data_IF_520621960370
#
_entry.id   IF_520621960370
#
_cell.length_a   1.000
_cell.length_b   1.000
_cell.length_c   1.000
_cell.angle_alpha   90.00
_cell.angle_beta   90.00
_cell.angle_gamma   90.00
#
_symmetry.space_group_name_H-M   'P 1'
#
loop_
_entity.id
_entity.type
_entity.pdbx_description
1 polymer ?
#
# COMPACT_ATOMS: atom_id res chain seq x y z
N UNK A 1 -6.55 -9.14 -27.70
CA UNK A 1 -6.90 -9.34 -26.44
C UNK A 1 -5.19 -8.58 -25.57
N UNK A 2 -5.66 -7.99 -24.42
CA UNK A 2 -4.52 -7.09 -23.88
C UNK A 2 -3.03 -8.16 -23.63
N UNK A 3 -2.20 -7.32 -24.04
CA UNK A 3 -1.02 -7.95 -23.99
C UNK A 3 -0.19 -8.02 -22.62
N UNK A 4 0.48 -9.02 -21.95
CA UNK A 4 0.63 -9.63 -20.65
C UNK A 4 1.75 -8.65 -20.89
N UNK A 5 2.07 -8.46 -19.95
CA UNK A 5 3.51 -7.42 -19.29
C UNK A 5 4.22 -8.21 -17.95
N UNK A 6 4.14 -9.02 -17.43
CA UNK A 6 4.49 -10.20 -16.34
C UNK A 6 3.52 -11.04 -16.22
N UNK A 7 4.27 -12.58 -16.59
CA UNK A 7 3.65 -13.73 -16.26
C UNK A 7 4.14 -14.61 -15.44
N UNK A 8 3.58 -15.04 -14.21
CA UNK A 8 4.13 -16.12 -13.18
C UNK A 8 3.77 -17.29 -12.84
N UNK A 9 4.43 -18.33 -13.31
CA UNK A 9 3.51 -20.05 -13.18
C UNK A 9 4.25 -20.40 -12.09
N UNK A 10 3.60 -21.18 -11.21
CA UNK A 10 4.02 -21.99 -10.31
C UNK A 10 5.45 -21.75 -10.02
N UNK A 11 5.83 -20.36 -8.89
CA UNK A 11 6.64 -20.04 -8.61
C UNK A 11 7.15 -20.90 -7.09
N UNK A 12 8.17 -21.42 -6.95
CA UNK A 12 8.56 -21.85 -5.93
C UNK A 12 9.89 -21.80 -5.44
N UNK A 13 10.26 -20.92 -4.39
CA UNK A 13 11.39 -20.42 -3.64
C UNK A 13 11.75 -20.70 -2.54
N UNK A 14 13.35 -21.42 -1.93
CA UNK A 14 13.70 -22.15 -1.09
C UNK A 14 14.78 -21.44 -0.45
N UNK A 15 15.08 -20.95 0.99
CA UNK A 15 16.73 -20.85 1.44
C UNK A 15 16.93 -21.72 2.93
N UNK A 16 18.37 -21.58 2.89
CA UNK A 16 18.74 -22.30 3.89
C UNK A 16 18.79 -21.27 4.68
N UNK A 17 18.68 -21.80 6.01
CA UNK A 17 18.93 -20.93 7.38
C UNK A 17 20.33 -20.87 7.72
N UNK A 18 20.77 -19.25 7.84
CA UNK A 18 22.29 -19.14 7.92
C UNK A 18 23.13 -18.73 6.90
N UNK A 19 22.74 -18.76 5.72
CA UNK A 19 23.03 -18.65 4.74
C UNK A 19 23.09 -16.72 4.23
N UNK A 20 24.50 -16.75 4.24
CA UNK A 20 24.43 -15.30 3.53
C UNK A 20 24.55 -14.76 2.19
N UNK A 21 23.37 -14.35 1.86
CA UNK A 21 23.36 -13.86 0.38
C UNK A 21 24.40 -12.70 -0.10
N UNK A 22 25.55 -13.33 -0.37
CA UNK A 22 26.45 -12.39 -0.53
C UNK A 22 28.23 -12.78 -1.50
N UNK A 23 27.70 -13.52 -2.02
CA UNK A 23 28.52 -14.63 -2.81
C UNK A 23 28.17 -14.31 -4.54
N UNK A 24 28.89 -14.09 -5.02
CA UNK A 24 29.21 -13.95 -6.49
C UNK A 24 28.87 -15.15 -7.46
N UNK A 25 29.33 -16.35 -6.43
CA UNK A 25 29.04 -17.92 -7.19
C UNK A 25 27.61 -18.42 -6.99
N UNK A 26 26.18 -17.17 -6.53
CA UNK A 26 25.53 -17.29 -6.84
C UNK A 26 24.64 -17.05 -8.14
N UNK A 27 25.39 -16.07 -8.76
CA UNK A 27 25.56 -15.66 -10.17
C UNK A 27 25.79 -16.42 -11.72
N UNK A 28 27.15 -17.54 -11.30
CA UNK A 28 27.50 -18.67 -11.86
C UNK A 28 26.13 -19.56 -12.51
N UNK A 29 25.67 -19.56 -13.75
CA UNK A 29 24.81 -20.73 -14.23
C UNK A 29 25.08 -21.88 -13.64
N UNK A 30 25.04 -22.72 -12.76
CA UNK A 30 25.14 -23.90 -12.07
C UNK A 30 24.93 -24.87 -13.76
N UNK A 31 25.54 -25.03 -14.35
CA UNK A 31 25.83 -25.89 -15.76
C UNK A 31 24.69 -27.26 -15.23
N UNK A 32 23.33 -27.20 -16.01
CA UNK A 32 22.88 -28.86 -16.23
C UNK A 32 23.11 -30.04 -15.27
N UNK A 33 21.71 -29.66 -14.06
CA UNK A 33 21.60 -30.61 -12.97
C UNK A 33 20.88 -30.48 -12.45
N UNK A 34 19.52 -30.58 -12.57
CA UNK A 34 18.47 -30.30 -11.92
C UNK A 34 17.02 -30.13 -12.58
N UNK A 35 16.74 -30.10 -13.92
CA UNK A 35 15.42 -29.70 -14.31
C UNK A 35 14.51 -31.09 -13.62
N UNK A 36 13.30 -30.56 -13.10
CA UNK A 36 12.44 -31.34 -12.61
C UNK A 36 13.09 -32.53 -11.63
N UNK A 37 13.45 -32.13 -10.19
CA UNK A 37 12.80 -32.86 -8.43
C UNK A 37 11.90 -31.83 -7.94
N UNK A 38 10.62 -32.35 -8.26
CA UNK A 38 9.47 -32.01 -7.16
C UNK A 38 9.50 -32.55 -6.21
N UNK A 39 10.67 -32.48 -5.43
CA UNK A 39 11.08 -33.04 -4.16
C UNK A 39 10.90 -32.28 -3.32
N UNK A 40 9.72 -32.02 -3.32
CA UNK A 40 8.55 -31.14 -1.49
C UNK A 40 9.40 -31.61 -0.49
N UNK A 41 10.13 -32.28 0.07
CA UNK A 41 10.80 -32.48 1.08
C UNK A 41 12.29 -31.53 1.47
N UNK A 42 12.11 -30.56 2.58
CA UNK A 42 12.63 -29.88 3.08
C UNK A 42 14.09 -30.13 3.21
N UNK A 43 15.25 -30.03 3.33
CA UNK A 43 16.26 -30.75 4.29
C UNK A 43 16.10 -29.83 5.52
N UNK A 44 17.07 -30.30 6.55
CA UNK A 44 17.01 -29.79 7.62
C UNK A 44 17.76 -28.53 7.55
N UNK A 45 17.02 -26.99 8.12
CA UNK A 45 17.46 -25.99 7.95
C UNK A 45 17.06 -25.09 6.75
N UNK A 46 16.14 -25.73 6.13
CA UNK A 46 15.64 -25.14 4.56
C UNK A 46 14.37 -24.94 5.12
N UNK A 47 13.37 -23.86 4.56
CA UNK A 47 12.15 -23.23 4.13
C UNK A 47 12.14 -22.72 2.91
N UNK A 48 10.89 -22.72 2.47
CA UNK A 48 10.09 -22.07 1.61
C UNK A 48 9.74 -20.76 1.92
N UNK A 49 10.50 -20.42 1.05
CA UNK A 49 10.03 -18.95 1.22
C UNK A 49 8.74 -18.63 0.28
N UNK A 50 8.49 -19.08 -0.83
CA UNK A 50 7.75 -18.99 -1.82
C UNK A 50 6.98 -20.55 -2.27
N UNK A 51 5.66 -20.90 -2.39
CA UNK A 51 5.18 -21.92 -2.38
C UNK A 51 3.98 -21.31 -3.71
N UNK A 52 4.30 -21.81 -4.95
CA UNK A 52 3.43 -21.95 -6.05
C UNK A 52 2.63 -20.91 -6.23
N UNK A 53 3.44 -19.98 -6.33
CA UNK A 53 2.71 -18.99 -6.28
C UNK A 53 2.33 -18.35 -7.97
N UNK A 54 1.27 -17.95 -8.89
CA UNK A 54 1.36 -18.20 -9.79
C UNK A 54 0.35 -16.76 -9.97
N UNK A 55 0.27 -15.91 -10.86
CA UNK A 55 -0.28 -14.30 -11.00
C UNK A 55 0.15 -14.26 -12.57
N UNK A 56 -0.68 -12.96 -12.96
CA UNK A 56 -0.40 -12.63 -14.29
C UNK A 56 -0.57 -10.91 -13.79
N UNK A 57 -0.08 -10.14 -14.91
CA UNK A 57 -0.33 -8.67 -14.94
C UNK A 57 -0.30 -8.02 -16.58
N UNK A 58 -1.40 -7.72 -16.69
CA UNK A 58 -1.61 -6.73 -18.21
C UNK A 58 -0.74 -5.32 -18.51
N UNK A 59 -0.45 -4.88 -19.65
CA UNK A 59 0.62 -4.26 -19.90
C UNK A 59 -0.42 -2.59 -19.66
N UNK A 60 0.22 -1.73 -18.90
CA UNK A 60 -0.37 -0.53 -18.55
C UNK A 60 -0.97 -0.51 -17.23
N UNK A 61 -0.82 -1.60 -16.53
CA UNK A 61 -1.73 -1.76 -15.28
C UNK A 61 -1.01 -1.32 -13.93
N UNK A 62 -1.42 -0.75 -13.25
CA UNK A 62 -1.00 -0.53 -11.49
C UNK A 62 -1.24 -2.16 -11.38
N UNK A 63 -0.40 -2.77 -10.60
CA UNK A 63 -0.65 -4.42 -9.73
C UNK A 63 0.14 -4.07 -8.35
N UNK A 64 -0.75 -4.47 -7.49
CA UNK A 64 0.06 -4.36 -5.81
C UNK A 64 0.08 -6.05 -5.65
N UNK A 65 1.29 -6.10 -4.83
CA UNK A 65 1.56 -6.87 -3.85
C UNK A 65 1.69 -6.78 -2.39
N UNK A 66 0.96 -6.91 -1.70
CA UNK A 66 0.76 -7.03 0.05
C UNK A 66 0.91 -8.47 0.67
N UNK A 67 1.48 -8.33 1.43
CA UNK A 67 1.30 -9.37 2.77
C UNK A 67 2.19 -8.96 4.14
N UNK A 68 1.92 -9.48 5.02
CA UNK A 68 2.26 -9.72 6.53
C UNK A 68 4.25 -9.89 6.10
N UNK A 69 4.55 -9.09 7.19
CA UNK A 69 6.37 -9.40 7.36
C UNK A 69 6.87 -11.00 7.15
N UNK A 70 7.41 -11.37 6.34
CA UNK A 70 8.03 -12.46 5.82
C UNK A 70 7.14 -13.16 5.27
N UNK A 71 5.63 -12.79 4.42
CA UNK A 71 5.31 -13.44 3.72
C UNK A 71 5.72 -14.21 2.51
N UNK A 72 7.22 -13.37 1.64
CA UNK A 72 7.82 -13.50 0.77
C UNK A 72 7.39 -13.01 -0.63
N UNK A 73 7.05 -11.52 -0.42
CA UNK A 73 6.94 -10.12 -1.28
C UNK A 73 8.54 -9.89 -1.70
N UNK A 74 9.36 -9.48 -0.93
CA UNK A 74 10.64 -8.81 -1.13
C UNK A 74 11.86 -10.24 -1.86
N UNK A 75 11.39 -11.33 -1.87
CA UNK A 75 11.66 -12.76 -2.41
C UNK A 75 10.75 -12.64 -4.07
N UNK A 76 10.12 -12.21 -3.49
CA UNK A 76 8.69 -12.48 -5.24
C UNK A 76 9.52 -11.28 -5.99
N UNK A 77 9.98 -10.14 -5.53
CA UNK A 77 10.41 -9.03 -6.42
C UNK A 77 11.88 -9.25 -6.74
N UNK A 78 12.60 -9.73 -5.84
CA UNK A 78 13.78 -10.39 -6.52
C UNK A 78 13.92 -11.26 -7.52
N UNK A 79 13.08 -12.29 -7.65
CA UNK A 79 12.79 -13.16 -8.76
C UNK A 79 12.34 -12.69 -9.69
N UNK A 80 11.21 -11.62 -10.05
CA UNK A 80 10.56 -10.84 -10.61
C UNK A 80 11.73 -9.94 -11.81
N UNK A 81 12.78 -9.72 -11.11
CA UNK A 81 13.84 -8.21 -11.12
C UNK A 81 15.35 -9.65 -11.67
N UNK A 82 14.69 -10.51 -11.74
CA UNK A 82 15.88 -11.57 -12.14
C UNK A 82 17.09 -11.43 -11.51
N UNK A 83 16.86 -10.71 -10.52
CA UNK A 83 18.15 -11.00 -8.98
C UNK A 83 18.67 -12.29 -8.68
N UNK A 84 17.34 -12.97 -8.52
CA UNK A 84 17.43 -14.44 -8.07
C UNK A 84 16.40 -15.13 -8.94
N UNK A 85 17.10 -16.88 -9.17
CA UNK A 85 16.07 -17.66 -9.71
C UNK A 85 15.06 -18.40 -9.30
N UNK A 86 14.21 -18.75 -9.69
CA UNK A 86 13.23 -19.90 -8.93
C UNK A 86 14.03 -21.05 -9.09
N UNK A 87 13.53 -22.05 -8.06
CA UNK A 87 13.31 -23.44 -7.98
C UNK A 87 12.78 -23.75 -8.81
N UNK A 88 11.21 -24.02 -8.80
CA UNK A 88 10.67 -24.24 -9.96
C UNK A 88 9.93 -23.32 -9.85
N UNK A 89 9.14 -23.45 -11.57
CA UNK A 89 8.04 -22.07 -12.28
C UNK A 89 8.70 -21.42 -13.34
N UNK A 90 8.20 -20.18 -13.67
CA UNK A 90 8.47 -19.94 -14.76
C UNK A 90 8.18 -18.43 -14.76
N UNK A 91 9.20 -17.65 -14.89
CA UNK A 91 8.51 -16.12 -14.57
C UNK A 91 8.62 -15.54 -16.57
N UNK A 92 7.61 -14.87 -17.37
CA UNK A 92 7.93 -13.91 -18.66
C UNK A 92 7.23 -13.02 -18.21
N UNK A 93 8.49 -12.05 -18.57
CA UNK A 93 8.41 -10.71 -18.43
C UNK A 93 8.41 -9.77 -20.07
N UNK A 94 7.25 -9.40 -20.41
CA UNK A 94 7.29 -8.70 -21.70
C UNK A 94 7.63 -7.36 -22.02
N UNK A 95 9.14 -6.99 -22.69
CA UNK A 95 9.58 -5.34 -22.41
C UNK A 95 10.29 -5.46 -21.61
N UNK A 96 10.77 -3.95 -21.21
CA UNK A 96 11.66 -3.63 -20.59
C UNK A 96 11.22 -3.69 -19.23
N UNK A 97 12.02 -4.07 -18.42
CA UNK A 97 11.75 -3.97 -16.96
C UNK A 97 13.44 -2.90 -15.94
N UNK A 98 12.43 -2.23 -15.14
CA UNK A 98 13.19 -1.32 -14.77
C UNK A 98 13.08 -1.69 -13.07
N UNK A 99 13.51 -1.67 -11.95
CA UNK A 99 13.12 -2.26 -10.46
C UNK A 99 13.83 -0.91 -9.76
N UNK A 100 13.24 -0.44 -8.99
CA UNK A 100 13.22 -0.24 -8.05
C UNK A 100 13.19 -0.26 -6.79
N UNK A 101 14.28 -1.32 -6.35
CA UNK A 101 14.77 -2.48 -5.16
C UNK A 101 15.14 -1.69 -3.77
N UNK A 102 16.07 -0.86 -4.46
CA UNK A 102 17.40 -0.08 -3.61
C UNK A 102 17.29 1.31 -3.94
N UNK A 103 16.56 2.65 -3.40
CA UNK A 103 16.76 3.34 -4.01
C UNK A 103 18.44 3.98 -4.40
N UNK A 104 19.15 4.52 -5.04
CA UNK A 104 20.27 4.99 -5.14
C UNK A 104 21.08 3.75 -5.03
N UNK A 105 20.85 2.44 -5.36
CA UNK A 105 21.66 1.27 -5.71
C UNK A 105 22.18 1.96 -6.86
N UNK A 106 23.74 1.37 -6.81
CA UNK A 106 24.86 1.98 -7.97
C UNK A 106 25.15 3.85 -7.86
N UNK A 107 24.78 4.94 -6.96
CA UNK A 107 24.66 5.67 -6.40
C UNK A 107 26.30 6.08 -5.87
N UNK A 108 27.12 6.61 -6.11
CA UNK A 108 28.68 7.04 -5.63
C UNK A 108 28.63 7.78 -4.57
N UNK A 109 29.39 7.76 -3.34
CA UNK A 109 29.10 8.69 -2.87
C UNK A 109 30.12 9.74 -2.64
N UNK A 110 31.09 10.20 -3.35
CA UNK A 110 32.28 10.98 -3.58
C UNK A 110 32.07 11.82 -5.18
N UNK A 111 30.85 10.48 -5.81
CA UNK A 111 30.63 11.86 -7.08
C UNK A 111 29.09 12.84 -6.45
N UNK A 112 29.19 13.58 -7.67
CA UNK A 112 28.51 15.09 -7.12
C UNK A 112 26.97 14.36 -7.78
N UNK A 113 26.14 15.06 -7.20
CA UNK A 113 24.32 14.95 -7.63
C UNK A 113 24.28 14.79 -9.48
N UNK A 114 24.91 15.43 -10.22
CA UNK A 114 24.97 15.49 -11.49
C UNK A 114 25.43 14.36 -12.11
N UNK A 115 26.83 14.10 -11.88
CA UNK A 115 27.36 12.66 -12.20
C UNK A 115 26.59 11.72 -11.83
N UNK A 116 26.16 11.31 -10.49
CA UNK A 116 25.17 10.03 -9.91
C UNK A 116 23.70 9.99 -10.95
N UNK A 117 23.20 11.08 -11.58
CA UNK A 117 22.09 11.01 -12.10
C UNK A 117 22.84 10.62 -13.49
N UNK A 118 23.63 10.42 -14.07
CA UNK A 118 23.94 9.73 -15.51
C UNK A 118 24.78 8.30 -15.01
N UNK A 119 25.28 8.23 -13.64
CA UNK A 119 26.02 6.75 -13.30
C UNK A 119 24.60 5.91 -13.34
N UNK A 120 23.86 6.59 -12.37
CA UNK A 120 22.12 5.69 -12.21
C UNK A 120 21.32 5.66 -13.28
N UNK A 121 21.50 6.10 -14.13
CA UNK A 121 20.90 6.14 -15.56
C UNK A 121 21.19 5.59 -16.33
N UNK A 122 22.76 5.49 -16.15
CA UNK A 122 23.50 4.20 -17.16
C UNK A 122 23.01 3.22 -16.50
N UNK A 123 23.22 2.73 -15.10
CA UNK A 123 22.92 1.45 -14.39
C UNK A 123 21.24 1.06 -14.91
N UNK A 124 20.50 1.84 -14.61
CA UNK A 124 19.22 1.62 -15.09
C UNK A 124 18.91 1.16 -16.48
N UNK A 125 20.12 1.48 -17.22
CA UNK A 125 20.23 1.07 -18.51
C UNK A 125 19.76 2.10 -19.57
N UNK A 126 19.89 3.54 -19.29
CA UNK A 126 19.66 4.87 -20.02
C UNK A 126 20.71 4.98 -20.71
N UNK A 127 20.73 5.35 -22.47
CA UNK A 127 21.52 6.10 -23.29
C UNK A 127 22.44 7.79 -22.64
N UNK A 128 23.17 7.62 -22.71
CA UNK A 128 23.67 9.16 -22.46
C UNK A 128 22.87 10.18 -23.01
N UNK A 129 22.48 10.00 -23.96
CA UNK A 129 21.46 11.12 -25.01
C UNK A 129 20.44 10.80 -24.54
N UNK A 130 19.95 9.39 -23.50
CA UNK A 130 18.80 9.64 -23.27
C UNK A 130 18.14 10.66 -21.40
N UNK A 131 19.08 10.17 -20.81
CA UNK A 131 19.61 11.01 -20.27
C UNK A 131 19.59 12.63 -20.21
N UNK A 132 20.25 12.97 -21.17
CA UNK A 132 20.69 14.32 -21.44
C UNK A 132 19.73 15.12 -21.58
N UNK A 133 18.43 14.34 -22.68
CA UNK A 133 17.24 14.78 -22.96
C UNK A 133 16.33 15.13 -21.42
N UNK A 134 16.49 14.11 -20.73
CA UNK A 134 15.59 13.69 -19.44
C UNK A 134 16.20 14.86 -18.15
N UNK A 135 17.57 15.15 -18.31
CA UNK A 135 18.40 15.88 -17.09
C UNK A 135 17.51 17.21 -16.29
N UNK A 136 17.15 17.80 -16.95
CA UNK A 136 16.65 19.14 -16.53
C UNK A 136 15.16 18.68 -15.80
N UNK A 137 14.44 17.71 -16.32
CA UNK A 137 12.77 16.92 -15.88
C UNK A 137 13.07 16.58 -14.54
N UNK A 138 14.79 15.30 -14.61
CA UNK A 138 14.98 14.40 -13.16
C UNK A 138 15.66 15.32 -12.40
N UNK A 139 16.01 16.84 -12.43
CA UNK A 139 16.64 17.88 -11.84
C UNK A 139 15.32 18.72 -10.87
N UNK A 140 14.56 18.94 -12.00
CA UNK A 140 13.36 19.77 -11.18
C UNK A 140 12.27 18.49 -10.54
N UNK A 141 12.24 17.58 -11.06
CA UNK A 141 11.55 16.80 -10.06
C UNK A 141 11.92 16.42 -8.70
N UNK A 142 13.30 16.10 -8.96
CA UNK A 142 14.28 15.74 -7.39
C UNK A 142 14.55 17.31 -6.59
N UNK A 143 13.84 18.63 -6.94
CA UNK A 143 14.16 19.71 -6.68
C UNK A 143 15.60 19.56 -5.77
N UNK A 144 16.45 19.52 -6.47
CA UNK A 144 17.87 19.11 -5.90
C UNK A 144 18.91 20.48 -6.68
N UNK A 145 18.19 21.49 -7.43
CA UNK A 145 18.91 22.07 -8.62
C UNK A 145 20.31 22.79 -7.81
N UNK A 146 19.76 23.65 -6.70
CA UNK A 146 21.21 23.91 -5.74
C UNK A 146 22.59 23.33 -5.30
N UNK A 147 22.07 21.50 -5.50
CA UNK A 147 22.90 20.66 -5.06
C UNK A 147 23.67 19.94 -5.59
N UNK A 148 23.34 20.13 -7.05
CA UNK A 148 24.21 19.04 -8.23
C UNK A 148 25.60 19.22 -7.96
N UNK A 149 26.21 19.94 -8.15
CA UNK A 149 27.65 20.34 -7.96
C UNK A 149 28.09 19.31 -6.10
N UNK A 150 27.41 19.11 -5.34
CA UNK A 150 27.91 18.81 -4.64
C UNK A 150 27.92 17.19 -4.44
N UNK A 151 28.93 16.10 -4.07
CA UNK A 151 28.78 14.78 -3.36
C UNK A 151 27.98 14.29 -2.72
N UNK A 152 27.78 13.14 -3.10
CA UNK A 152 26.67 12.46 -2.35
C UNK A 152 26.72 12.02 -0.71
N UNK A 153 28.13 12.22 -0.55
CA UNK A 153 28.30 11.77 0.61
C UNK A 153 27.75 12.85 1.76
N UNK A 154 27.14 14.36 1.39
CA UNK A 154 26.92 15.79 1.93
C UNK A 154 25.46 15.34 1.53
N UNK A 155 24.44 14.49 0.81
CA UNK A 155 23.60 14.38 0.71
C UNK A 155 22.42 13.99 2.04
N UNK A 156 21.56 14.89 2.66
CA UNK A 156 20.50 13.81 3.11
C UNK A 156 20.05 12.26 3.02
N UNK A 157 19.28 11.87 4.04
CA UNK A 157 18.59 10.31 3.48
C UNK A 157 17.59 11.07 2.15
N UNK A 158 17.11 12.01 2.34
CA UNK A 158 15.53 12.37 1.97
C UNK A 158 16.14 13.02 0.31
N UNK A 159 17.69 13.71 0.37
CA UNK A 159 17.80 14.50 -0.56
C UNK A 159 18.46 13.37 -1.84
N UNK A 160 19.22 11.94 -0.99
CA UNK A 160 19.50 10.60 -1.39
C UNK A 160 18.17 10.32 -2.42
N UNK A 161 17.54 10.15 -1.84
CA UNK A 161 16.24 9.28 -2.09
C UNK A 161 15.20 9.89 -3.00
N UNK A 162 15.15 11.41 -2.80
CA UNK A 162 15.03 11.97 -3.93
C UNK A 162 15.51 12.05 -5.37
N UNK A 163 16.82 11.98 -5.06
CA UNK A 163 17.14 11.74 -6.57
C UNK A 163 17.27 10.70 -7.02
N UNK A 164 17.51 8.97 -6.48
CA UNK A 164 17.02 7.92 -6.96
C UNK A 164 15.77 7.62 -7.41
N UNK A 165 14.50 8.55 -6.75
CA UNK A 165 13.78 8.16 -7.09
C UNK A 165 13.08 8.93 -8.52
N UNK A 166 13.78 10.27 -8.40
CA UNK A 166 13.74 11.16 -9.83
C UNK A 166 14.65 10.52 -10.94
N UNK A 167 15.51 9.87 -11.10
CA UNK A 167 16.21 9.39 -11.93
C UNK A 167 15.46 8.01 -12.44
N UNK A 168 15.00 7.12 -11.42
CA UNK A 168 14.53 6.04 -11.80
C UNK A 168 12.71 6.06 -12.26
N UNK A 169 12.27 7.23 -12.44
CA UNK A 169 10.91 7.81 -12.43
C UNK A 169 11.01 8.05 -14.18
N UNK A 170 12.13 8.47 -14.32
CA UNK A 170 12.45 9.10 -15.73
C UNK A 170 13.26 7.45 -16.44
N UNK A 171 12.99 6.68 -16.50
CA UNK A 171 13.80 5.73 -17.08
C UNK A 171 12.44 5.21 -18.50
N UNK A 172 13.18 4.95 -19.25
CA UNK A 172 12.03 4.31 -20.05
C UNK A 172 11.79 3.03 -20.29
N UNK A 173 11.11 2.47 -19.41
CA UNK A 173 10.19 1.14 -19.19
C UNK A 173 9.19 0.96 -19.27
N UNK A 174 8.69 -0.46 -19.95
CA UNK A 174 7.79 -1.43 -20.29
C UNK A 174 7.04 -1.65 -18.88
N UNK A 175 7.71 -2.02 -17.95
CA UNK A 175 7.67 -2.17 -16.65
C UNK A 175 8.54 -1.55 -15.44
N UNK A 176 7.99 -1.37 -14.26
CA UNK A 176 8.36 -0.59 -13.16
C UNK A 176 8.27 -1.41 -11.72
N UNK A 177 9.25 -1.66 -11.61
CA UNK A 177 8.74 -2.79 -10.25
C UNK A 177 9.68 -1.35 -8.97
N UNK A 178 8.21 -1.75 -8.13
CA UNK A 178 8.49 -0.23 -6.71
C UNK A 178 8.56 -1.25 -5.66
N UNK A 179 9.28 -1.24 -4.59
CA UNK A 179 9.73 -1.74 -3.67
C UNK A 179 9.20 -0.78 -2.26
N UNK A 180 8.30 -0.48 -1.45
CA UNK A 180 8.24 0.41 -0.13
C UNK A 180 8.83 2.14 -0.76
N UNK A 181 9.31 2.08 -1.73
CA UNK A 181 9.86 3.46 -1.83
C UNK A 181 9.29 4.90 -1.72
N UNK A 182 8.26 4.53 -1.81
CA UNK A 182 7.03 6.20 -2.06
C UNK A 182 7.06 6.67 -0.40
N UNK A 183 7.30 5.98 0.23
CA UNK A 183 7.09 6.48 1.68
C UNK A 183 8.37 7.43 1.56
N UNK A 184 9.09 7.92 0.92
CA UNK A 184 10.88 8.33 1.11
C UNK A 184 10.84 9.52 0.66
N UNK A 185 10.86 10.88 1.48
CA UNK A 185 10.99 12.43 1.73
C UNK A 185 10.44 13.21 2.32
N UNK A 186 9.88 14.20 2.66
CA UNK A 186 8.62 14.86 2.79
C UNK A 186 7.26 14.36 2.41
N UNK A 187 6.18 14.89 2.72
CA UNK A 187 4.43 14.93 2.21
C UNK A 187 4.83 15.71 0.84
N UNK A 188 5.17 16.67 0.92
CA UNK A 188 4.77 17.31 -0.50
C UNK A 188 5.97 16.18 -1.59
N UNK A 189 6.67 15.64 -1.38
CA UNK A 189 7.59 15.33 -2.60
C UNK A 189 6.67 13.96 -2.64
N UNK A 190 6.15 13.25 -1.44
CA UNK A 190 5.17 11.99 -1.59
C UNK A 190 4.13 12.36 -2.25
N UNK A 191 3.24 12.95 -2.64
CA UNK A 191 2.53 13.83 -3.51
C UNK A 191 3.13 13.85 -5.02
N UNK A 192 4.03 14.22 -5.21
CA UNK A 192 4.78 14.21 -6.22
C UNK A 192 4.89 13.20 -7.00
N UNK A 193 5.27 12.00 -6.16
CA UNK A 193 5.77 11.03 -6.36
C UNK A 193 4.64 9.98 -7.26
N UNK A 194 3.12 10.01 -6.18
CA UNK A 194 1.90 9.65 -6.22
C UNK A 194 1.62 9.93 -8.01
N UNK A 195 1.41 11.20 -7.91
CA UNK A 195 1.17 11.63 -9.23
C UNK A 195 2.16 11.28 -10.54
N UNK A 196 3.16 11.54 -10.32
CA UNK A 196 4.28 11.26 -11.51
C UNK A 196 3.65 9.44 -11.13
N UNK A 197 3.41 9.09 -10.65
CA UNK A 197 2.46 6.96 -10.91
C UNK A 197 1.57 6.82 -11.69
N UNK A 198 0.77 8.07 -11.56
CA UNK A 198 -0.67 8.35 -12.42
C UNK A 198 -0.19 8.23 -13.60
N UNK A 199 0.53 9.51 -13.70
CA UNK A 199 1.49 9.93 -15.24
C UNK A 199 1.58 8.66 -16.02
N UNK A 200 2.64 7.99 -15.39
CA UNK A 200 3.47 7.05 -15.79
C UNK A 200 2.58 5.73 -16.05
N UNK A 201 1.24 5.07 -15.55
CA UNK A 201 0.42 4.39 -15.47
C UNK A 201 -0.79 5.03 -16.83
N UNK A 202 -0.80 6.39 -17.12
CA UNK A 202 -1.63 6.91 -17.94
C UNK A 202 -0.90 6.84 -19.42
N UNK A 203 0.46 6.86 -19.32
CA UNK A 203 0.63 6.46 -20.27
C UNK A 203 1.29 5.13 -20.76
N UNK A 204 0.74 4.51 -20.69
CA UNK A 204 0.85 2.57 -20.73
C UNK A 204 1.95 2.13 -20.05
N UNK A 205 2.74 2.82 -19.04
CA UNK A 205 3.95 1.92 -18.18
C UNK A 205 3.28 0.96 -17.13
N UNK A 206 3.43 0.16 -17.29
CA UNK A 206 2.89 -1.17 -16.00
C UNK A 206 4.03 -0.87 -14.97
N UNK A 207 2.93 -1.25 -13.59
CA UNK A 207 3.70 -0.95 -12.30
C UNK A 207 3.24 -1.44 -11.36
N UNK A 208 4.48 -2.74 -11.03
CA UNK A 208 3.94 -3.22 -9.89
C UNK A 208 4.79 -3.01 -8.87
N UNK A 209 3.82 -2.77 -7.75
CA UNK A 209 4.24 -1.74 -6.23
C UNK A 209 3.93 -3.46 -5.40
N UNK A 210 4.90 -3.12 -4.42
CA UNK A 210 4.86 -3.95 -3.53
C UNK A 210 5.35 -2.78 -1.51
N UNK A 211 3.83 -3.13 -1.34
CA UNK A 211 4.19 -2.36 -0.39
C UNK A 211 3.66 -2.89 1.00
N UNK A 212 4.02 -2.97 2.41
CA UNK A 212 3.42 -2.81 3.86
C UNK A 212 2.70 -1.78 3.65
N UNK A 213 2.09 -0.43 3.11
CA UNK A 213 1.18 0.13 3.07
C UNK A 213 0.03 0.21 2.14
N UNK A 214 -0.67 -0.54 2.50
CA UNK A 214 -2.06 -1.32 2.12
C UNK A 214 -2.80 0.05 1.44
N UNK A 215 -2.58 0.89 1.99
CA UNK A 215 -3.50 2.35 1.75
C UNK A 215 -2.83 3.10 0.37
N UNK A 216 -1.25 2.76 -0.28
CA UNK A 216 -1.11 3.52 -1.04
C UNK A 216 -1.41 2.46 -2.45
N UNK A 217 -1.40 1.02 -1.92
CA UNK A 217 -1.36 -0.07 -2.59
C UNK A 217 -3.20 -0.05 -3.35
N UNK A 218 -3.98 0.20 -2.19
CA UNK A 218 -5.61 0.27 -2.71
C UNK A 218 -5.66 2.39 -3.77
N UNK A 219 -4.61 3.19 -4.13
CA UNK A 219 -4.82 4.09 -4.51
C UNK A 219 -4.72 4.25 -5.72
N UNK A 220 -3.37 2.83 -5.50
CA UNK A 220 -2.97 3.17 -7.06
C UNK A 220 -3.22 1.80 -8.06
N UNK A 221 -3.65 0.79 -6.90
CA UNK A 221 -3.63 -1.03 -7.88
C UNK A 221 -5.22 -1.15 -7.78
N UNK A 222 -5.45 -1.46 -8.82
CA UNK A 222 -6.67 -1.98 -9.48
C UNK A 222 -6.91 -3.88 -8.80
N UNK A 223 -6.05 -4.33 -9.02
CA UNK A 223 -5.94 -5.78 -9.09
C UNK A 223 -4.63 -6.08 -7.76
N UNK A 224 -4.77 -6.92 -6.43
CA UNK A 224 -4.04 -7.08 -5.74
C UNK A 224 -3.71 -8.38 -5.60
N UNK A 225 -2.37 -8.96 -5.68
CA UNK A 225 -1.54 -10.22 -5.01
C UNK A 225 -1.46 -10.06 -3.53
N UNK A 226 -2.13 -11.04 -2.95
CA UNK A 226 -1.77 -10.88 -1.19
C UNK A 226 -1.17 -12.19 -0.77
N UNK A 227 -0.16 -12.01 -0.93
CA UNK A 227 0.61 -12.99 0.00
C UNK A 227 0.73 -13.37 1.65
N UNK A 228 0.59 -14.94 1.70
CA UNK A 228 0.62 -15.00 3.08
C UNK A 228 1.74 -16.62 3.21
N UNK A 229 2.62 -16.52 4.21
CA UNK A 229 3.52 -17.83 4.69
C UNK A 229 3.98 -17.95 2.57
N UNK A 230 4.41 -17.38 2.21
CA UNK A 230 4.55 -17.67 0.85
C UNK A 230 3.86 -18.54 0.31
N UNK A 231 2.70 -18.65 -0.16
CA UNK A 231 1.31 -18.36 -0.59
C UNK A 231 0.57 -17.52 -1.34
N UNK A 232 0.16 -17.44 -1.97
CA UNK A 232 -1.15 -16.95 -2.42
C UNK A 232 -2.46 -17.28 -1.74
N UNK A 233 -2.70 -15.94 -1.04
CA UNK A 233 -3.52 -16.09 0.10
C UNK A 233 -4.91 -15.70 -0.79
N UNK A 234 -4.90 -14.35 -1.62
CA UNK A 234 -5.74 -14.25 -2.85
C UNK A 234 -5.05 -13.13 -4.20
N UNK A 235 -5.69 -13.27 -5.04
CA UNK A 235 -5.52 -12.81 -6.06
C UNK A 235 -6.94 -11.85 -6.38
N UNK A 236 -7.01 -10.23 -5.97
CA UNK A 236 -8.37 -9.30 -5.93
C UNK A 236 -8.14 -8.01 -5.92
N UNK A 237 -9.35 -7.58 -6.13
CA UNK A 237 -9.19 -6.21 -6.48
C UNK A 237 -8.76 -5.48 -5.08
N UNK A 238 -8.55 -4.10 -4.88
CA UNK A 238 -7.61 -3.34 -3.98
C UNK A 238 -8.47 -3.33 -2.33
N UNK A 239 -9.97 -3.75 -2.60
CA UNK A 239 -10.11 -3.37 -1.47
C UNK A 239 -10.69 -4.65 -0.61
N UNK A 240 -11.07 -5.56 -1.41
CA UNK A 240 -10.87 -7.36 -0.72
C UNK A 240 -9.52 -7.60 -0.16
N UNK A 241 -8.31 -7.17 -1.05
CA UNK A 241 -7.29 -7.51 -0.81
C UNK A 241 -6.68 -6.48 0.55
N UNK A 242 -6.92 -5.40 0.78
CA UNK A 242 -6.94 -4.65 2.30
C UNK A 242 -7.61 -5.72 3.41
N UNK A 243 -8.88 -6.01 3.13
CA UNK A 243 -9.81 -6.48 4.38
C UNK A 243 -8.48 -7.99 4.72
N UNK A 244 -8.50 -8.44 3.45
CA UNK A 244 -7.46 -10.42 3.74
C UNK A 244 -6.19 -9.74 4.12
N UNK A 245 -5.76 -8.64 4.19
CA UNK A 245 -4.21 -7.96 4.92
C UNK A 245 -4.31 -8.51 6.57
N UNK A 246 -5.46 -7.18 6.54
CA UNK A 246 -6.04 -7.10 7.93
C UNK A 246 -6.22 -8.16 8.81
N UNK A 247 -7.02 -9.28 8.62
CA UNK A 247 -7.59 -10.29 8.91
C UNK A 247 -5.97 -11.10 9.14
N UNK A 248 -5.16 -11.20 7.91
CA UNK A 248 -3.70 -12.07 8.44
C UNK A 248 -3.08 -11.52 9.04
N UNK A 249 -3.22 -10.46 9.32
CA UNK A 249 -2.27 -9.81 10.62
C UNK A 249 -2.61 -9.58 12.06
N UNK A 250 -4.18 -8.79 11.80
CA UNK A 250 -4.92 -10.08 13.47
C UNK A 250 -4.95 -10.87 13.77
N UNK A 251 -4.68 -12.31 13.24
CA UNK A 251 -4.49 -13.25 13.19
C UNK A 251 -6.32 -14.25 13.64
N UNK A 252 -6.93 -13.37 12.78
CA UNK A 252 -8.69 -13.82 12.99
C UNK A 252 -8.64 -14.48 11.62
N UNK A 253 -8.74 -15.47 11.50
CA UNK A 253 -8.75 -16.42 10.52
C UNK A 253 -10.10 -16.38 9.71
N UNK A 254 -10.00 -15.88 8.05
CA UNK A 254 -10.84 -15.58 7.49
C UNK A 254 -11.99 -16.72 6.95
N UNK A 255 -11.92 -17.61 7.69
CA UNK A 255 -12.99 -18.97 7.29
C UNK A 255 -14.05 -18.82 8.63
N UNK A 256 -14.11 -18.05 9.41
CA UNK A 256 -15.46 -17.70 10.11
C UNK A 256 -16.14 -16.23 9.88
N UNK A 257 -16.03 -15.49 8.59
CA UNK A 257 -16.75 -14.74 8.46
C UNK A 257 -18.37 -15.13 7.98
N UNK A 258 -18.89 -16.07 8.38
CA UNK A 258 -20.30 -15.77 8.27
C UNK A 258 -20.70 -15.14 9.84
N UNK A 259 -21.42 -14.01 9.47
CA UNK A 259 -22.00 -12.77 9.79
C UNK A 259 -22.86 -12.74 11.23
N UNK A 260 -22.00 -13.32 11.90
CA UNK A 260 -22.51 -13.43 12.94
C UNK A 260 -21.86 -12.71 14.22
N UNK A 261 -20.42 -12.93 14.34
CA UNK A 261 -19.55 -12.06 15.70
C UNK A 261 -18.38 -11.33 15.02
N UNK A 262 -18.74 -9.97 14.54
CA UNK A 262 -17.86 -9.13 14.13
C UNK A 262 -18.05 -8.21 15.53
N UNK A 263 -16.38 -7.95 16.06
CA UNK A 263 -16.30 -7.67 17.82
C UNK A 263 -16.35 -5.64 17.37
N UNK A 264 -16.82 -4.72 15.79
CA UNK A 264 -16.92 -3.56 15.65
C UNK A 264 -18.25 -4.12 14.51
N UNK A 265 -18.86 -2.81 14.85
CA UNK A 265 -20.09 -2.37 13.62
C UNK A 265 -19.94 -1.30 14.29
N UNK A 266 -20.52 -0.18 12.91
CA UNK A 266 -20.23 1.54 12.99
C UNK A 266 -21.61 1.15 11.55
N UNK A 267 -22.55 1.70 12.28
CA UNK A 267 -23.51 2.10 11.37
C UNK A 267 -24.08 3.67 11.44
N UNK A 268 -24.24 4.38 10.36
CA UNK A 268 -24.90 5.74 10.42
C UNK A 268 -26.49 5.75 11.04
N UNK A 269 -26.86 6.85 12.26
CA UNK A 269 -27.90 6.59 12.55
C UNK A 269 -29.03 8.03 12.46
N UNK A 270 -29.52 7.87 13.15
CA UNK A 270 -30.36 9.54 13.70
C UNK A 270 -30.10 9.28 15.26
N UNK A 271 -30.26 10.45 16.03
CA UNK A 271 -30.45 10.66 17.04
C UNK A 271 -30.63 9.36 18.13
N UNK A 272 -32.06 8.70 17.91
CA UNK A 272 -32.20 7.56 18.39
C UNK A 272 -31.72 6.29 18.03
N UNK A 273 -30.21 5.72 17.49
CA UNK A 273 -29.74 4.83 17.35
C UNK A 273 -29.98 4.10 16.18
N UNK A 274 -31.45 4.79 14.94
CA UNK A 274 -31.89 4.11 14.37
C UNK A 274 -30.90 4.17 12.73
N UNK A 275 -30.82 2.83 12.38
CA UNK A 275 -29.88 2.94 10.97
C UNK A 275 -30.55 3.78 9.81
N UNK A 276 -29.68 4.98 9.56
CA UNK A 276 -30.13 6.07 8.08
C UNK A 276 -29.32 5.38 6.83
N UNK A 277 -29.74 5.74 5.73
CA UNK A 277 -29.55 5.40 4.32
C UNK A 277 -28.64 6.25 4.10
N UNK A 278 -29.06 7.72 4.34
CA UNK A 278 -28.25 8.83 4.23
C UNK A 278 -28.43 10.02 5.27
N UNK A 279 -27.52 10.99 4.96
CA UNK A 279 -27.40 12.34 5.55
C UNK A 279 -27.91 13.29 4.86
N UNK A 280 -28.56 14.75 5.13
CA UNK A 280 -28.75 16.11 4.28
C UNK A 280 -27.28 16.55 4.57
N UNK A 281 -27.07 17.02 3.28
CA UNK A 281 -25.86 18.27 3.28
C UNK A 281 -25.49 19.30 4.53
N UNK A 282 -24.97 19.86 5.53
CA UNK A 282 -24.80 20.71 6.67
C UNK A 282 -25.28 20.28 7.96
N UNK A 283 -26.31 19.03 7.65
CA UNK A 283 -26.51 18.37 8.81
C UNK A 283 -25.41 17.60 9.85
N UNK A 284 -25.03 17.57 11.22
CA UNK A 284 -25.04 16.48 11.68
C UNK A 284 -24.65 15.12 11.51
N UNK A 285 -23.85 13.72 11.55
CA UNK A 285 -23.54 12.76 11.39
C UNK A 285 -23.69 12.31 12.39
N UNK A 286 -24.45 10.97 13.01
CA UNK A 286 -24.12 9.81 14.36
C UNK A 286 -24.09 9.07 13.15
N UNK A 287 -22.76 8.23 14.19
CA UNK A 287 -22.08 6.78 13.98
C UNK A 287 -22.57 6.30 14.89
N UNK A 288 -23.54 5.20 15.12
CA UNK A 288 -23.84 4.14 16.43
C UNK A 288 -22.44 3.46 16.25
N UNK A 289 -22.03 3.32 17.07
CA UNK A 289 -20.95 1.74 16.79
C UNK A 289 -20.91 0.84 18.44
N UNK A 290 -21.25 -0.44 17.91
CA UNK A 290 -20.93 -1.75 19.04
C UNK A 290 -19.90 -1.87 18.95
N UNK A 291 -19.52 -2.36 19.84
CA UNK A 291 -18.02 -3.27 19.96
C UNK A 291 -17.76 -4.15 20.69
N UNK A 292 -17.64 -5.59 20.36
CA UNK A 292 -17.39 -6.53 21.87
C UNK A 292 -15.97 -6.74 21.82
N UNK A 293 -14.94 -6.48 23.10
CA UNK A 293 -13.97 -7.15 23.60
C UNK A 293 -13.79 -8.20 24.47
N UNK A 294 -13.00 -9.28 23.99
CA UNK A 294 -12.53 -9.70 24.45
C UNK A 294 -12.11 -9.83 25.97
N UNK A 295 -12.20 -10.63 27.47
CA UNK A 295 -11.90 -10.23 28.51
C UNK A 295 -10.13 -10.55 28.34
N UNK A 296 -9.23 -11.03 27.29
CA UNK A 296 -7.94 -11.01 27.23
C UNK A 296 -7.16 -9.65 26.82
N UNK A 297 -8.41 -8.68 26.32
CA UNK A 297 -7.84 -7.13 26.48
C UNK A 297 -8.62 -6.32 27.61
N UNK A 298 -7.87 -6.09 28.51
CA UNK A 298 -8.70 -5.36 29.81
C UNK A 298 -8.87 -3.85 29.12
N UNK A 299 -7.70 -3.40 28.53
CA UNK A 299 -8.55 -1.80 27.94
C UNK A 299 -8.06 -1.67 27.03
N UNK A 300 -9.03 -0.81 25.81
CA UNK A 300 -8.87 -0.76 24.60
C UNK A 300 -9.62 1.02 24.11
N UNK A 301 -8.80 1.15 22.91
CA UNK A 301 -9.07 2.44 21.86
C UNK A 301 -10.16 2.05 20.87
N UNK A 302 -11.26 2.94 20.60
CA UNK A 302 -11.85 3.17 18.94
C UNK A 302 -10.93 3.96 18.38
N UNK A 303 -10.67 3.77 17.03
CA UNK A 303 -10.77 4.86 16.07
C UNK A 303 -11.55 4.28 15.39
N UNK A 304 -12.30 5.72 14.58
CA UNK A 304 -12.82 5.82 13.71
C UNK A 304 -12.94 6.75 12.55
N UNK A 305 -12.44 6.23 11.11
CA UNK A 305 -12.54 7.18 10.35
C UNK A 305 -13.51 7.00 8.98
N UNK A 306 -14.02 8.05 8.59
CA UNK A 306 -14.82 8.87 7.20
C UNK A 306 -13.62 9.33 6.40
N UNK A 307 -13.70 8.66 5.08
CA UNK A 307 -13.12 8.89 4.03
C UNK A 307 -13.19 8.48 2.84
N UNK A 308 -12.80 8.57 1.61
CA UNK A 308 -13.45 8.15 0.21
C UNK A 308 -13.24 6.77 -0.42
N UNK A 309 -13.06 6.31 -0.95
CA UNK A 309 -13.07 4.83 -1.25
C UNK A 309 -11.76 4.61 -1.88
N UNK A 310 -11.01 6.19 -2.11
CA UNK A 310 -9.50 6.09 -2.73
C UNK A 310 -8.10 5.98 -1.07
N UNK A 311 -9.38 5.81 -0.16
CA UNK A 311 -8.63 5.67 0.57
C UNK A 311 -7.44 7.10 2.09
N UNK A 312 -8.52 8.20 1.41
CA UNK A 312 -8.45 9.61 1.61
C UNK A 312 -9.07 9.49 3.57
N UNK A 313 -8.41 9.75 4.31
CA UNK A 313 -9.53 10.16 5.29
C UNK A 313 -9.68 11.14 5.46
N UNK A 314 -10.96 11.87 5.89
CA UNK A 314 -11.29 13.42 5.53
C UNK A 314 -11.71 13.74 7.16
N UNK A 315 -12.08 12.76 8.21
CA UNK A 315 -12.21 12.44 9.72
C UNK A 315 -12.19 11.77 10.07
N UNK A 316 -10.93 11.81 11.37
CA UNK A 316 -10.78 10.56 12.29
C UNK A 316 -11.35 10.81 13.67
N UNK A 317 -11.56 9.86 14.55
CA UNK A 317 -12.16 10.28 15.55
C UNK A 317 -11.49 9.33 16.44
N UNK A 318 -11.59 9.23 17.56
CA UNK A 318 -10.48 8.45 19.07
C UNK A 318 -11.13 8.84 20.22
N UNK A 319 -11.51 7.71 20.43
CA UNK A 319 -11.93 7.43 21.79
C UNK A 319 -10.92 7.46 23.36
N UNK A 320 -10.03 7.34 22.88
CA UNK A 320 -8.97 7.44 23.41
C UNK A 320 -8.53 8.99 24.14
N UNK A 321 -8.55 9.80 22.96
CA UNK A 321 -8.54 11.35 22.87
C UNK A 321 -9.62 11.92 23.67
N UNK A 322 -10.85 11.32 23.47
CA UNK A 322 -12.19 11.72 24.16
C UNK A 322 -11.93 11.41 25.54
N UNK A 323 -11.05 10.73 26.23
CA UNK A 323 -11.48 10.24 27.55
C UNK A 323 -11.87 8.61 27.79
N UNK A 324 -12.56 8.19 27.04
CA UNK A 324 -13.45 7.07 26.69
C UNK A 324 -13.07 5.85 26.32
N UNK A 325 -12.59 5.09 27.67
CA UNK A 325 -11.94 3.73 27.54
C UNK A 325 -12.68 2.45 27.26
N UNK A 326 -12.90 1.53 26.11
CA UNK A 326 -13.37 0.56 26.10
C UNK A 326 -12.79 -0.67 26.89
N UNK A 327 -13.85 -1.01 27.58
CA UNK A 327 -13.86 -2.22 28.49
C UNK A 327 -14.13 -3.49 27.61
N UNK A 328 -13.45 -4.52 28.27
CA UNK A 328 -14.26 -6.49 28.24
C UNK A 328 -15.65 -6.53 28.46
N UNK A 329 -16.17 -6.99 27.24
CA UNK A 329 -17.84 -6.73 27.20
C UNK A 329 -18.48 -6.45 25.91
N UNK A 330 -19.67 -6.02 25.71
CA UNK A 330 -20.22 -5.18 24.96
C UNK A 330 -20.10 -3.79 25.22
N UNK A 331 -19.79 -2.74 24.09
CA UNK A 331 -20.21 -1.27 24.37
C UNK A 331 -20.82 -0.73 22.97
N UNK A 332 -21.29 -0.42 23.64
CA UNK A 332 -22.44 0.81 22.49
C UNK A 332 -21.82 2.11 22.71
N UNK A 333 -21.71 3.08 21.37
CA UNK A 333 -21.02 4.57 21.83
C UNK A 333 -21.70 5.05 20.32
N UNK A 334 -22.25 6.07 20.70
CA UNK A 334 -22.58 7.14 19.25
C UNK A 334 -21.78 8.21 19.38
N UNK A 335 -21.24 8.47 18.31
CA UNK A 335 -20.16 9.27 17.61
C UNK A 335 -21.09 10.69 17.00
N UNK A 336 -21.17 11.84 17.73
CA UNK A 336 -22.23 12.54 17.06
C UNK A 336 -21.30 13.86 16.55
N UNK A 337 -21.15 14.08 14.98
CA UNK A 337 -19.87 14.80 14.27
C UNK A 337 -21.16 16.08 14.05
N UNK A 338 -20.26 17.01 14.48
CA UNK A 338 -21.41 18.39 14.20
C UNK A 338 -21.02 18.83 12.94
N UNK A 339 -21.88 19.29 12.05
CA UNK A 339 -21.53 19.61 10.73
C UNK A 339 -20.54 19.35 9.75
N UNK A 340 -20.20 18.32 9.63
CA UNK A 340 -18.79 18.48 8.94
C UNK A 340 -18.48 18.50 7.77
N UNK A 341 -19.09 19.29 7.21
CA UNK A 341 -19.42 19.73 5.76
C UNK A 341 -18.36 19.08 4.29
N UNK A 342 -19.05 17.84 5.14
CA UNK A 342 -18.68 17.37 3.81
C UNK A 342 -19.58 17.05 2.98
N UNK A 343 -18.87 17.17 1.63
CA UNK A 343 -19.23 17.25 0.43
C UNK A 343 -20.67 16.52 0.22
N UNK A 344 -21.64 16.64 -1.02
CA UNK A 344 -22.95 15.64 -1.59
C UNK A 344 -21.60 14.40 -2.29
N UNK A 345 -21.64 13.25 -1.46
CA UNK A 345 -20.68 11.80 -1.97
C UNK A 345 -21.15 10.77 -1.32
N UNK A 346 -20.66 9.80 -1.71
CA UNK A 346 -20.49 8.22 -1.10
C UNK A 346 -19.09 8.03 -0.04
N UNK A 347 -19.29 8.31 1.16
CA UNK A 347 -18.02 7.78 2.05
C UNK A 347 -17.96 7.36 2.71
N UNK A 348 -16.88 6.01 2.61
CA UNK A 348 -16.37 5.33 3.52
C UNK A 348 -16.27 4.95 5.04
N UNK A 349 -17.02 4.09 5.30
CA UNK A 349 -16.71 4.61 7.16
C UNK A 349 -15.55 3.06 7.16
N UNK A 350 -14.39 3.27 8.52
CA UNK A 350 -13.76 2.28 8.57
C UNK A 350 -13.54 2.58 10.22
N UNK A 351 -13.14 1.33 11.08
CA UNK A 351 -12.88 1.21 12.39
C UNK A 351 -12.26 0.66 12.66
N UNK A 352 -11.30 0.90 13.65
CA UNK A 352 -9.83 -0.28 14.37
C UNK A 352 -10.33 -0.16 16.12
N UNK A 353 -10.17 -1.18 16.56
CA UNK A 353 -10.28 -1.30 17.86
C UNK A 353 -8.88 -1.43 18.36
N UNK A 354 -8.06 -0.77 19.07
CA UNK A 354 -6.94 -1.10 19.54
C UNK A 354 -6.52 -1.67 20.73
N UNK A 355 -5.64 -2.30 20.92
CA UNK A 355 -5.29 -2.41 22.55
C UNK A 355 -3.97 -1.27 22.98
N UNK A 356 -4.74 -0.74 24.02
CA UNK A 356 -3.89 0.42 24.62
C UNK A 356 -2.23 0.41 25.04
N UNK A 357 -2.24 -1.07 25.47
CA UNK A 357 -1.08 -1.43 25.60
C UNK A 357 0.56 -1.53 24.97
N UNK A 358 -0.22 -2.04 23.58
CA UNK A 358 0.59 -2.86 22.66
C UNK A 358 0.48 -1.68 21.66
N UNK A 359 -0.84 -0.67 21.41
CA UNK A 359 -1.04 -0.33 20.16
C UNK A 359 -0.93 -1.02 18.98
N UNK A 360 -1.46 -2.67 19.19
CA UNK A 360 -1.76 -3.72 17.90
C UNK A 360 -2.96 -3.43 17.55
N UNK A 361 -3.70 -3.54 16.03
CA UNK A 361 -4.98 -3.63 16.23
C UNK A 361 -5.70 -4.92 16.79
N UNK A 362 -6.58 -5.06 17.21
CA UNK A 362 -7.39 -6.25 17.77
C UNK A 362 -8.49 -6.85 16.89
N UNK A 363 -9.28 -5.69 16.47
CA UNK A 363 -10.37 -5.99 15.62
C UNK A 363 -10.43 -4.51 14.72
N UNK A 364 -11.13 -4.95 13.40
CA UNK A 364 -11.13 -3.57 12.43
C UNK A 364 -12.53 -3.68 11.68
N UNK A 365 -13.01 -2.76 11.11
CA UNK A 365 -14.44 -2.53 10.32
C UNK A 365 -14.10 -2.04 8.96
N UNK A 366 -14.30 -2.70 8.19
CA UNK A 366 -14.30 -1.77 6.68
C UNK A 366 -15.77 -1.78 6.36
N UNK A 367 -16.78 -0.91 6.13
CA UNK A 367 -17.99 -0.83 5.74
C UNK A 367 -18.19 -1.30 3.91
N UNK A 368 -18.22 -2.40 3.70
CA UNK A 368 -18.66 -3.05 2.21
C UNK A 368 -19.96 -2.95 1.72
N UNK A 369 -21.44 -2.94 2.63
CA UNK A 369 -22.68 -3.01 2.07
C UNK A 369 -23.52 -1.54 2.51
N UNK A 370 -22.74 -0.74 3.15
CA UNK A 370 -23.19 1.20 3.19
C UNK A 370 -22.66 2.06 3.54
N UNK A 371 -22.52 2.52 2.24
CA UNK A 371 -22.04 3.57 2.42
C UNK A 371 -22.24 5.03 3.32
N UNK A 372 -21.80 5.87 4.39
CA UNK A 372 -22.27 7.26 4.15
C UNK A 372 -22.49 8.47 3.29
N UNK A 373 -23.96 7.92 2.64
CA UNK A 373 -24.49 9.20 1.72
C UNK A 373 -24.84 10.30 2.26
N UNK A 374 -23.81 11.56 2.07
CA UNK A 374 -24.22 12.71 1.80
C UNK A 374 -25.25 13.48 0.57
N UNK A 375 -26.15 13.65 1.14
CA UNK A 375 -27.17 14.28 -0.39
C UNK A 375 -27.09 15.10 -0.49
N UNK A 376 -27.07 15.93 -1.66
CA UNK A 376 -26.94 16.99 -1.89
C UNK A 376 -28.28 17.93 -1.75
N UNK A 377 -27.62 19.65 -0.97
CA UNK A 377 -28.83 20.36 -0.95
C UNK A 377 -29.33 20.53 -2.13
N UNK A 378 -30.81 21.21 -1.82
CA UNK A 378 -31.87 21.71 -2.97
C UNK A 378 -31.08 22.54 -3.82
N UNK A 379 -31.34 22.67 -5.13
CA UNK A 379 -30.79 22.65 -6.34
C UNK A 379 -29.54 23.90 -6.56
N UNK A 380 -30.13 24.88 -5.41
CA UNK A 380 -29.92 26.48 -5.72
C UNK A 380 -28.34 26.68 -4.60
N UNK A 381 -28.11 25.63 -3.52
CA UNK A 381 -26.82 25.49 -3.09
C UNK A 381 -25.98 25.21 -3.89
N UNK A 382 -25.86 24.34 -5.01
CA UNK A 382 -24.99 23.45 -5.43
C UNK A 382 -23.85 24.23 -6.26
N UNK A 383 -24.54 25.66 -7.12
CA UNK A 383 -23.12 26.38 -7.27
C UNK A 383 -22.26 26.73 -6.86
N UNK A 384 -22.37 26.99 -5.75
CA UNK A 384 -21.46 27.50 -4.04
C UNK A 384 -20.22 26.57 -3.31
N UNK A 385 -20.70 25.54 -3.88
CA UNK A 385 -19.92 24.10 -2.97
C UNK A 385 -18.35 24.40 -3.90
N UNK A 386 -17.19 23.82 -3.10
CA UNK A 386 -15.84 24.17 -3.63
C UNK A 386 -15.46 23.10 -4.26
N UNK A 387 -14.33 22.78 -4.78
CA UNK A 387 -14.14 21.77 -5.09
C UNK A 387 -13.74 20.42 -4.37
N UNK A 388 -14.41 19.27 -4.68
CA UNK A 388 -14.06 18.01 -3.88
C UNK A 388 -13.25 17.34 -3.24
N UNK A 389 -12.10 17.89 -3.94
CA UNK A 389 -10.62 17.51 -3.97
C UNK A 389 -9.58 17.97 -2.89
N UNK A 390 -9.86 18.32 -2.26
CA UNK A 390 -9.08 19.85 -1.17
C UNK A 390 -9.77 19.45 0.60
N UNK A 391 -9.35 18.86 0.74
CA UNK A 391 -8.89 19.35 2.64
C UNK A 391 -9.46 18.49 3.84
N UNK A 392 -8.30 17.78 4.47
CA UNK A 392 -8.96 17.15 5.67
C UNK A 392 -9.31 18.26 6.47
N UNK A 393 -10.88 18.13 6.97
CA UNK A 393 -11.23 19.12 8.29
C UNK A 393 -11.37 18.67 9.13
N UNK A 394 -11.24 19.84 9.80
CA UNK A 394 -11.47 19.65 11.39
C UNK A 394 -12.99 19.67 11.42
N UNK A 395 -13.69 18.50 11.86
CA UNK A 395 -14.86 18.36 12.76
C UNK A 395 -15.04 18.75 14.09
N UNK A 396 -15.98 19.15 15.01
CA UNK A 396 -16.05 19.01 16.12
C UNK A 396 -17.16 17.70 16.76
N UNK A 397 -16.48 16.97 17.11
CA UNK A 397 -16.77 15.74 17.80
C UNK A 397 -17.06 15.04 18.97
N UNK A 398 -18.40 14.61 19.40
CA UNK A 398 -18.81 14.22 20.80
C UNK A 398 -18.50 12.61 20.88
N UNK A 399 -18.42 11.88 21.66
CA UNK A 399 -18.91 10.52 22.51
C UNK A 399 -20.12 10.66 23.63
N UNK A 400 -20.76 9.88 23.04
CA UNK A 400 -21.89 9.44 24.07
C UNK A 400 -21.90 7.51 24.13
N UNK A 401 -21.66 7.10 25.70
CA UNK A 401 -21.94 5.99 25.86
C UNK A 401 -23.41 5.67 26.24
N UNK A 402 -23.63 4.88 25.53
CA UNK A 402 -24.98 4.28 25.73
C UNK A 402 -25.74 3.51 26.41
#
# INVERSE_FOLDING_TARGET
MPEMALECQGLWKRFKKGERFNSLRDLLPGALKGFFSRDSQLKQGEFWALKDVSFEVQSGEAFGIIGPNGAGKSTLLKLIAKILQPNAGVIKVTGRLAALIELGAGFHPDLTGKENIYLNGAILGMKKRDIDKRFESIVEFSSLSGFLDTPLRHYSSGMFARLGFAVATHVDAGILLIDEVLSVGDAGFQVKCISKMHDLIAQGTTVIFISHNVRQVARLCKQVLVLSKGETAALTNADEAVNLYYSLVSGTSSKDTDARDKAITVTPSDDMCNPVDSVQFGSDINLFVKCTLPESFPKSYLIVKVGNHYGVDFLSFNTERAGIEIRAGTTELLCRIENPRLLPNRYRIAAWLMDTLTGQVIDYFLHQEKDLIIEPPEAEMLRRLPNPEATVLDAVYTWRRL
#
